data_IF_150482738456
#
_entry.id   IF_150482738456
#
_cell.length_a   1.000
_cell.length_b   1.000
_cell.length_c   1.000
_cell.angle_alpha   90.00
_cell.angle_beta   90.00
_cell.angle_gamma   90.00
#
_symmetry.space_group_name_H-M   'P 1'
#
loop_
_entity.id
_entity.type
_entity.pdbx_description
1 polymer ?
#
# COMPACT_ATOMS: atom_id res chain seq x y z
N UNK A 1 -4.70 4.77 1.76
CA UNK A 1 -3.28 5.75 2.15
C UNK A 1 -2.61 5.60 0.82
N UNK A 2 -1.04 6.29 1.41
CA UNK A 2 -0.39 6.21 0.18
C UNK A 2 0.29 4.48 0.44
N UNK A 3 0.76 4.19 1.37
CA UNK A 3 1.52 2.70 1.57
C UNK A 3 0.62 1.46 1.30
N UNK A 4 -0.51 1.38 1.27
CA UNK A 4 -1.48 0.20 1.04
C UNK A 4 -1.63 0.12 -0.49
N UNK A 5 -2.18 1.47 -0.74
CA UNK A 5 -1.92 1.76 -2.55
C UNK A 5 -0.95 0.98 -2.59
N UNK A 6 0.39 1.25 -2.81
CA UNK A 6 1.48 1.42 -3.14
C UNK A 6 2.02 -0.48 -2.94
N UNK A 7 1.20 -0.94 -1.47
CA UNK A 7 1.76 -1.96 -1.77
C UNK A 7 0.83 -3.10 -2.60
N UNK A 8 -0.50 -2.72 -3.06
CA UNK A 8 -0.99 -3.11 -3.87
C UNK A 8 -0.98 -2.82 -5.43
N UNK A 9 0.44 -2.47 -5.42
CA UNK A 9 0.45 -1.95 -6.63
C UNK A 9 0.60 -3.25 -7.42
N UNK A 10 1.08 -4.29 -7.30
CA UNK A 10 1.06 -5.71 -7.40
C UNK A 10 -0.32 -6.52 -7.31
N UNK A 11 -0.75 -6.30 -8.82
CA UNK A 11 -2.41 -6.76 -9.25
C UNK A 11 -2.43 -8.22 -9.40
N UNK A 12 -3.07 -9.03 -8.63
CA UNK A 12 -3.26 -10.04 -8.92
C UNK A 12 -4.76 -10.35 -9.39
N UNK A 13 -4.63 -11.17 -10.16
CA UNK A 13 -6.07 -12.04 -10.63
C UNK A 13 -6.97 -12.76 -9.67
N UNK A 14 -7.45 -11.99 -8.44
CA UNK A 14 -8.44 -12.02 -7.52
C UNK A 14 -9.61 -12.81 -7.85
N UNK A 15 -9.99 -12.76 -9.27
CA UNK A 15 -11.63 -13.23 -9.52
C UNK A 15 -11.52 -14.31 -9.98
N UNK A 16 -10.71 -15.09 -10.91
CA UNK A 16 -10.34 -16.24 -11.69
C UNK A 16 -9.31 -17.23 -10.59
N UNK A 17 -7.90 -16.23 -9.90
CA UNK A 17 -6.90 -17.09 -9.39
C UNK A 17 -5.95 -17.26 -10.29
N UNK A 18 -5.96 -17.44 -11.59
CA UNK A 18 -4.98 -17.54 -12.63
C UNK A 18 -3.78 -16.36 -12.31
N UNK A 19 -2.83 -16.85 -11.95
CA UNK A 19 -1.40 -15.71 -11.96
C UNK A 19 -1.15 -15.28 -13.04
N UNK A 20 -1.22 -16.20 -14.33
CA UNK A 20 -1.08 -15.38 -15.64
C UNK A 20 -1.43 -14.47 -15.84
N UNK A 21 -2.46 -14.37 -15.06
CA UNK A 21 -3.37 -12.55 -15.18
C UNK A 21 -2.42 -11.60 -14.46
N UNK A 22 -1.58 -12.29 -13.45
CA UNK A 22 -0.81 -11.16 -12.57
C UNK A 22 0.06 -10.11 -13.06
N UNK A 23 0.25 -9.13 -12.35
CA UNK A 23 0.82 -7.48 -12.96
C UNK A 23 1.28 -6.54 -12.05
N UNK A 24 2.37 -6.22 -12.20
CA UNK A 24 2.79 -5.47 -11.74
C UNK A 24 2.86 -3.82 -11.99
N UNK A 25 2.32 -3.48 -11.49
CA UNK A 25 1.80 -2.14 -11.99
C UNK A 25 3.16 -1.06 -11.79
N UNK A 26 3.77 -0.80 -11.05
CA UNK A 26 4.89 -0.75 -11.34
C UNK A 26 5.72 -0.48 -12.49
N UNK A 27 5.52 -1.43 -13.39
CA UNK A 27 5.68 -1.77 -14.59
C UNK A 27 5.42 -0.57 -15.83
N UNK A 28 4.40 -0.01 -15.19
CA UNK A 28 3.30 0.52 -16.09
C UNK A 28 3.39 2.26 -15.88
N UNK A 29 4.20 2.73 -16.80
CA UNK A 29 4.25 4.35 -16.79
C UNK A 29 3.18 5.41 -16.94
N UNK A 30 2.06 4.58 -17.35
CA UNK A 30 0.79 5.73 -16.82
C UNK A 30 0.27 4.99 -15.88
N UNK A 31 0.33 4.33 -15.38
CA UNK A 31 -0.36 4.03 -14.14
C UNK A 31 0.57 4.42 -12.72
N UNK A 32 2.08 4.48 -12.99
CA UNK A 32 3.19 5.37 -12.47
C UNK A 32 3.08 7.20 -12.57
N UNK A 33 2.39 7.31 -13.73
CA UNK A 33 1.86 9.08 -13.47
C UNK A 33 0.44 9.06 -12.60
N UNK A 34 -0.55 8.60 -12.90
CA UNK A 34 -1.62 8.46 -12.22
C UNK A 34 -1.35 8.43 -11.07
N UNK A 35 -0.90 7.50 -10.60
CA UNK A 35 -0.56 7.44 -9.58
C UNK A 35 0.31 8.05 -8.33
N UNK A 36 1.49 8.76 -9.13
CA UNK A 36 1.85 10.48 -8.82
C UNK A 36 0.65 11.48 -8.27
N UNK A 37 0.40 11.58 -9.32
CA UNK A 37 -0.59 12.75 -9.34
C UNK A 37 -1.61 12.41 -8.27
N UNK A 38 -2.02 11.44 -8.01
CA UNK A 38 -3.08 10.59 -7.00
C UNK A 38 -2.85 11.17 -5.83
N UNK A 39 -1.28 10.69 -5.70
CA UNK A 39 -0.88 11.01 -4.01
C UNK A 39 0.26 12.26 -3.98
N UNK A 40 0.14 13.29 -5.15
CA UNK A 40 0.57 14.58 -4.80
C UNK A 40 2.10 14.22 -4.89
N UNK A 41 2.76 13.11 -5.16
CA UNK A 41 3.83 12.96 -4.98
C UNK A 41 5.45 13.50 -6.43
N UNK A 42 5.89 14.32 -6.06
CA UNK A 42 6.84 14.92 -7.02
C UNK A 42 8.31 14.19 -7.23
N UNK A 43 7.90 13.00 -8.53
CA UNK A 43 8.80 12.74 -9.50
C UNK A 43 8.06 12.93 -11.34
N UNK A 44 8.88 12.18 -11.59
CA UNK A 44 8.78 11.97 -12.88
C UNK A 44 8.22 10.62 -13.37
N UNK A 45 6.99 10.21 -13.78
CA UNK A 45 6.62 9.44 -13.98
C UNK A 45 7.73 8.23 -14.76
N UNK A 46 8.60 8.37 -15.14
CA UNK A 46 9.62 7.48 -16.02
C UNK A 46 10.58 7.47 -14.99
N UNK A 47 10.42 5.97 -14.19
CA UNK A 47 11.53 6.02 -13.37
C UNK A 47 12.72 5.16 -14.33
N UNK A 48 13.55 5.31 -13.54
CA UNK A 48 14.86 3.74 -14.24
C UNK A 48 15.14 3.01 -13.95
N UNK A 49 14.99 1.75 -14.72
CA UNK A 49 15.49 0.29 -14.34
C UNK A 49 15.66 0.45 -12.36
N UNK A 50 16.54 1.14 -12.26
CA UNK A 50 17.46 1.10 -10.76
C UNK A 50 16.33 1.37 -10.06
N UNK A 51 15.64 2.68 -10.02
CA UNK A 51 14.67 3.02 -9.29
C UNK A 51 13.01 2.47 -9.16
N UNK A 52 13.02 1.82 -10.36
CA UNK A 52 11.91 0.69 -10.48
C UNK A 52 12.29 -0.97 -9.20
N UNK A 53 13.40 -1.11 -9.97
CA UNK A 53 14.47 -2.12 -8.70
C UNK A 53 13.79 -2.10 -7.27
N UNK A 54 14.24 -0.76 -6.58
CA UNK A 54 14.43 -0.26 -5.35
C UNK A 54 13.30 -0.22 -4.97
N UNK A 55 12.33 0.47 -5.86
CA UNK A 55 10.60 0.34 -5.53
C UNK A 55 10.17 -0.74 -5.18
N UNK A 56 10.28 -2.28 -6.01
CA UNK A 56 10.55 -3.58 -6.03
C UNK A 56 10.59 -3.88 -4.56
N UNK A 57 11.61 -3.59 -4.12
CA UNK A 57 12.54 -3.90 -3.02
C UNK A 57 11.54 -3.32 -2.05
N UNK A 58 11.17 -2.59 -1.57
CA UNK A 58 11.15 -1.75 -0.77
C UNK A 58 9.48 -2.51 -0.59
N UNK A 59 8.67 -2.02 -1.63
CA UNK A 59 7.57 -2.95 -1.69
C UNK A 59 7.01 -4.40 -0.94
N UNK A 60 8.82 -4.89 -1.58
CA UNK A 60 8.39 -6.37 -0.54
C UNK A 60 9.07 -6.51 1.06
N UNK A 61 9.96 -5.43 1.08
CA UNK A 61 9.71 -5.21 2.65
C UNK A 61 8.73 -4.88 3.20
N UNK A 62 8.28 -3.60 2.69
CA UNK A 62 6.70 -3.52 3.51
C UNK A 62 5.38 -4.54 3.26
N UNK A 63 5.82 -5.56 2.15
CA UNK A 63 4.70 -6.58 2.46
C UNK A 63 4.82 -7.80 3.06
N UNK A 64 6.29 -7.83 3.78
CA UNK A 64 6.78 -9.04 4.69
C UNK A 64 6.30 -8.30 5.99
N UNK A 65 6.52 -7.20 6.32
CA UNK A 65 6.57 -6.30 7.58
C UNK A 65 4.63 -6.46 7.54
N UNK A 66 3.98 -6.10 6.91
CA UNK A 66 2.88 -6.06 7.13
C UNK A 66 2.20 -7.77 7.43
N UNK A 67 2.92 -8.44 6.88
CA UNK A 67 2.62 -10.06 6.72
C UNK A 67 2.60 -10.67 8.47
N UNK A 68 4.05 -9.74 9.18
CA UNK A 68 4.22 -10.07 10.50
C UNK A 68 3.72 -9.38 11.32
N UNK A 69 2.85 -7.62 11.04
CA UNK A 69 2.03 -7.58 12.05
C UNK A 69 0.82 -7.81 11.91
N UNK A 70 -0.06 -8.84 10.61
CA UNK A 70 -1.59 -8.78 10.96
C UNK A 70 -1.12 -10.49 11.92
N UNK A 71 0.20 -10.89 11.97
CA UNK A 71 0.43 -12.19 13.16
C UNK A 71 0.00 -11.92 14.72
N UNK A 72 -0.01 -10.56 14.97
CA UNK A 72 0.35 -9.71 16.27
C UNK A 72 2.37 -9.21 16.70
N UNK A 73 3.34 -9.64 15.64
CA UNK A 73 4.41 -9.36 15.81
C UNK A 73 4.64 -7.60 15.51
N UNK A 74 5.63 -7.33 16.55
CA UNK A 74 5.57 -6.05 16.65
C UNK A 74 7.19 -5.55 15.27
N UNK A 75 6.90 -4.24 15.15
CA UNK A 75 8.15 -3.57 14.04
C UNK A 75 9.77 -4.10 15.06
N UNK A 76 10.33 -4.62 14.35
CA UNK A 76 11.78 -4.62 14.83
C UNK A 76 12.89 -3.58 14.76
N UNK A 77 13.74 -3.43 15.59
CA UNK A 77 14.39 -2.22 15.14
C UNK A 77 15.18 -2.58 14.02
N UNK A 78 15.24 -3.62 13.15
CA UNK A 78 16.17 -3.10 11.52
C UNK A 78 14.83 -2.86 10.76
N UNK A 79 13.89 -2.81 10.90
CA UNK A 79 12.72 -2.29 9.96
C UNK A 79 12.75 -0.84 9.96
N UNK A 80 13.00 -0.20 11.74
CA UNK A 80 12.75 0.97 11.85
C UNK A 80 14.22 1.74 11.11
N UNK A 81 14.93 0.98 11.30
CA UNK A 81 16.59 1.59 10.94
C UNK A 81 16.07 1.82 9.52
N UNK A 82 16.08 0.65 8.53
CA UNK A 82 15.53 0.37 7.10
C UNK A 82 14.38 1.88 6.73
N UNK A 83 13.46 1.71 7.97
CA UNK A 83 12.50 2.82 7.15
C UNK A 83 13.18 4.30 7.04
N UNK A 84 14.39 4.61 7.94
CA UNK A 84 14.81 5.67 8.47
C UNK A 84 15.58 6.10 7.48
N UNK A 85 16.35 5.28 6.68
CA UNK A 85 17.50 5.02 5.58
C UNK A 85 16.03 5.93 4.53
N UNK A 86 15.49 5.40 4.13
CA UNK A 86 14.27 5.75 3.17
C UNK A 86 13.85 7.20 3.52
N UNK A 87 13.82 7.40 4.07
CA UNK A 87 13.29 8.94 4.97
C UNK A 87 14.47 9.63 4.82
N UNK A 88 15.79 9.22 5.33
CA UNK A 88 17.17 10.30 5.24
C UNK A 88 17.59 10.62 3.77
N UNK A 89 16.74 9.72 2.66
CA UNK A 89 17.28 10.04 1.94
C UNK A 89 16.23 10.87 1.17
N UNK A 90 15.41 11.27 1.29
CA UNK A 90 14.13 12.17 0.70
C UNK A 90 13.47 13.14 1.67
N UNK A 91 14.40 14.08 2.52
CA UNK A 91 14.22 15.05 3.44
C UNK A 91 13.03 15.95 3.01
N UNK A 92 12.67 16.42 3.81
CA UNK A 92 11.35 17.25 3.82
C UNK A 92 11.89 18.63 4.69
N UNK A 93 11.24 19.18 4.10
CA UNK A 93 11.27 21.37 5.00
C UNK A 93 10.40 21.42 5.48
N UNK A 94 10.21 22.57 6.48
CA UNK A 94 8.87 23.14 6.67
C UNK A 94 8.63 24.13 6.04
N UNK A 95 7.73 24.59 5.29
CA UNK A 95 7.45 25.60 5.14
C UNK A 95 5.84 26.18 5.43
N UNK A 96 5.30 27.10 5.37
CA UNK A 96 4.18 27.80 5.59
C UNK A 96 3.03 27.76 4.13
N UNK A 97 2.12 27.35 4.07
CA UNK A 97 1.41 27.52 3.01
C UNK A 97 0.26 27.68 2.80
N UNK A 98 -0.39 28.68 1.41
CA UNK A 98 -1.45 28.83 1.78
C UNK A 98 -2.46 28.04 0.51
N UNK A 99 -3.53 27.31 0.92
CA UNK A 99 -4.11 26.43 -0.16
C UNK A 99 -5.16 28.01 -0.50
N UNK A 100 -5.77 27.68 -1.62
CA UNK A 100 -7.24 28.72 -1.54
C UNK A 100 -8.19 28.44 -0.76
N UNK A 101 -9.36 29.13 -0.34
CA UNK A 101 -10.12 29.44 0.66
C UNK A 101 -9.77 28.37 2.21
N UNK A 102 -8.36 28.26 2.49
CA UNK A 102 -8.10 27.66 4.01
C UNK A 102 -6.74 28.65 4.21
N UNK A 103 -7.28 28.18 5.94
CA UNK A 103 -5.71 29.47 6.63
C UNK A 103 -4.69 28.81 6.06
N UNK A 104 -3.78 29.89 5.89
CA UNK A 104 -2.18 29.31 6.03
C UNK A 104 -1.77 27.79 7.42
N UNK A 105 -1.29 27.06 6.92
CA UNK A 105 -0.58 25.70 7.65
C UNK A 105 0.92 25.56 7.40
N UNK A 106 1.06 24.69 8.68
CA UNK A 106 2.75 24.54 8.47
C UNK A 106 2.51 23.16 7.64
N UNK A 107 3.43 23.09 6.32
CA UNK A 107 3.44 21.94 6.32
C UNK A 107 4.60 21.49 6.21
N UNK A 108 5.25 19.83 5.72
CA UNK A 108 6.22 19.20 5.52
C UNK A 108 6.59 18.70 3.83
N UNK A 109 7.27 19.88 2.76
CA UNK A 109 7.15 19.95 1.80
C UNK A 109 8.72 19.12 1.32
N UNK A 110 8.80 18.38 0.58
CA UNK A 110 9.55 17.51 -0.57
C UNK A 110 10.66 18.53 -0.65
N UNK A 111 11.89 18.27 -0.11
CA UNK A 111 13.12 19.21 -0.90
C UNK A 111 13.48 18.87 -2.21
N UNK A 112 13.18 17.87 -2.98
CA UNK A 112 13.50 17.63 -4.14
C UNK A 112 12.59 16.56 -4.38
N UNK A 113 12.59 16.79 -5.92
CA UNK A 113 11.09 15.87 -6.57
C UNK A 113 12.04 14.75 -7.59
N UNK A 114 12.31 13.54 -6.93
CA UNK A 114 12.70 12.11 -7.52
C UNK A 114 12.20 11.39 -6.71
N UNK A 115 12.64 9.47 -6.95
CA UNK A 115 11.90 8.50 -6.77
C UNK A 115 12.59 8.70 -5.36
N UNK A 116 14.32 9.26 -4.66
CA UNK A 116 14.13 8.81 -3.38
C UNK A 116 13.27 9.43 -2.68
N UNK A 117 12.82 10.70 -2.79
CA UNK A 117 11.60 11.06 -2.24
C UNK A 117 10.53 10.47 -2.15
N UNK A 118 9.94 10.06 -3.04
CA UNK A 118 8.93 9.52 -3.40
C UNK A 118 8.80 7.84 -2.25
N UNK A 119 10.43 7.45 -2.23
CA UNK A 119 10.15 6.39 -1.41
C UNK A 119 10.50 6.63 0.08
N UNK A 120 11.09 7.74 -0.16
CA UNK A 120 11.11 8.43 1.80
C UNK A 120 9.22 8.66 1.58
N UNK A 121 8.16 8.79 0.88
CA UNK A 121 7.12 9.78 1.25
C UNK A 121 6.06 7.86 1.58
N UNK A 122 6.69 6.86 0.76
CA UNK A 122 6.09 6.08 1.06
C UNK A 122 6.19 5.52 2.45
N UNK A 123 7.42 4.97 3.00
CA UNK A 123 8.29 4.54 3.97
C UNK A 123 7.57 5.49 5.26
N UNK A 124 7.65 6.94 5.31
CA UNK A 124 7.11 7.27 6.10
C UNK A 124 5.37 7.26 6.15
N UNK A 125 4.40 7.07 5.09
CA UNK A 125 3.26 6.63 5.28
C UNK A 125 3.11 5.57 5.76
N UNK A 126 3.81 4.37 5.65
CA UNK A 126 3.65 3.30 6.12
C UNK A 126 4.29 3.16 8.20
N UNK A 127 5.31 4.35 7.87
CA UNK A 127 5.50 4.37 9.57
C UNK A 127 4.25 5.05 10.48
N UNK A 128 3.61 5.83 9.75
CA UNK A 128 2.34 6.62 10.09
C UNK A 128 1.33 5.40 10.73
N UNK A 129 1.03 4.93 9.42
CA UNK A 129 0.21 3.75 9.20
C UNK A 129 0.33 2.68 10.49
N UNK A 130 1.78 2.10 10.80
CA UNK A 130 2.08 1.32 11.61
C UNK A 130 2.26 1.80 12.73
N UNK A 131 2.75 2.71 13.40
CA UNK A 131 3.09 3.49 14.62
C UNK A 131 1.87 4.61 15.51
N UNK A 132 1.01 4.60 14.70
CA UNK A 132 0.38 6.36 14.64
C UNK A 132 -1.35 5.68 15.07
N UNK A 133 -1.32 4.40 13.86
CA UNK A 133 -3.01 4.11 13.89
C UNK A 133 -3.22 2.52 14.45
N UNK A 134 -4.52 2.31 14.56
CA UNK A 134 -4.14 0.94 15.58
C UNK A 134 -4.18 -0.38 14.43
N UNK A 135 -2.63 -1.08 14.93
CA UNK A 135 -2.08 -1.87 13.76
C UNK A 135 -3.74 -3.05 13.99
N UNK A 136 -4.23 -3.33 14.76
CA UNK A 136 -5.33 -4.41 15.26
C UNK A 136 -6.21 -4.06 13.44
N UNK A 137 -6.38 -3.27 12.84
CA UNK A 137 -6.85 -3.07 11.85
C UNK A 137 -6.33 -3.27 10.77
N UNK A 138 -5.04 -3.20 10.31
CA UNK A 138 -4.52 -4.01 9.15
C UNK A 138 -4.99 -4.94 9.11
N UNK A 139 -5.00 -5.37 7.65
CA UNK A 139 -5.80 -6.58 7.42
C UNK A 139 -5.05 -7.14 5.85
N UNK A 140 -4.63 -8.53 5.62
CA UNK A 140 -4.62 -8.93 4.42
C UNK A 140 -6.12 -9.66 4.24
N UNK A 141 -6.37 -9.84 2.71
CA UNK A 141 -7.72 -10.05 2.26
C UNK A 141 -7.55 -11.32 2.46
N UNK A 142 -8.74 -12.26 3.04
CA UNK A 142 -9.31 -13.98 2.71
C UNK A 142 -9.45 -14.12 1.41
N UNK A 143 -9.46 -13.75 0.40
CA UNK A 143 -9.63 -14.04 -0.68
C UNK A 143 -8.29 -14.84 -0.83
N UNK A 144 -7.73 -16.00 -1.21
CA UNK A 144 -6.49 -16.37 -1.70
C UNK A 144 -6.00 -15.99 -2.92
N UNK A 145 -6.63 -15.75 -4.02
CA UNK A 145 -6.21 -14.77 -4.98
C UNK A 145 -6.14 -13.93 -4.85
N UNK A 146 -6.38 -12.57 -3.99
CA UNK A 146 -6.19 -11.40 -3.91
C UNK A 146 -5.08 -10.58 -2.81
N UNK A 147 -5.34 -11.31 -2.00
CA UNK A 147 -4.11 -10.93 -0.75
C UNK A 147 -3.81 -9.59 -0.49
N UNK A 148 -4.86 -8.59 -1.56
CA UNK A 148 -4.82 -7.06 -0.99
C UNK A 148 -4.41 -6.86 1.30
N UNK A 149 -3.72 -5.74 1.18
CA UNK A 149 -3.56 -4.90 2.55
C UNK A 149 -4.68 -4.21 2.05
N UNK A 150 -5.24 -3.88 3.24
CA UNK A 150 -6.07 -2.86 3.90
C UNK A 150 -6.22 -2.68 4.88
N UNK A 151 -7.06 -1.40 5.53
CA UNK A 151 -7.01 -0.94 6.85
C UNK A 151 -8.69 -1.19 7.19
N UNK A 152 -9.27 -1.95 8.27
CA UNK A 152 -10.55 -2.15 8.43
C UNK A 152 -11.26 -1.14 9.35
N UNK A 153 -11.14 -0.33 8.52
CA UNK A 153 -12.36 1.50 9.33
C UNK A 153 -14.07 1.34 9.25
N UNK A 154 -14.03 0.01 9.37
CA UNK A 154 -15.08 -0.51 10.30
C UNK A 154 -15.55 -0.53 11.63
N UNK A 155 -16.59 -0.36 12.06
CA UNK A 155 -17.15 0.04 13.83
C UNK A 155 -16.66 -1.18 14.60
N UNK A 156 -17.00 -2.48 13.93
CA UNK A 156 -16.84 -3.80 14.20
C UNK A 156 -15.76 -4.79 14.09
N UNK A 157 -14.59 -4.24 13.35
CA UNK A 157 -13.41 -4.46 12.97
C UNK A 157 -13.30 -5.98 12.42
N UNK A 158 -14.64 -6.46 11.66
CA UNK A 158 -14.81 -7.73 10.84
C UNK A 158 -15.05 -8.02 9.82
N UNK A 159 -14.22 -6.87 8.75
CA UNK A 159 -14.03 -7.43 7.97
C UNK A 159 -12.76 -8.53 7.34
N UNK A 160 -13.27 -9.11 6.62
CA UNK A 160 -12.48 -10.21 5.57
C UNK A 160 -12.31 -10.15 4.98
N UNK A 161 -12.28 -9.33 3.84
CA UNK A 161 -11.96 -9.11 2.72
C UNK A 161 -12.01 -7.52 2.34
N UNK A 162 -10.97 -7.21 1.28
CA UNK A 162 -11.03 -5.83 1.14
C UNK A 162 -11.91 -4.93 0.47
N UNK A 163 -12.84 -5.44 0.14
CA UNK A 163 -13.78 -4.72 -0.85
C UNK A 163 -15.33 -6.01 -0.35
N UNK A 164 -16.29 -5.54 0.04
CA UNK A 164 -17.54 -6.44 0.35
C UNK A 164 -18.21 -6.73 -0.79
N UNK A 165 -17.97 -6.12 -1.63
CA UNK A 165 -18.86 -5.72 -2.94
C UNK A 165 -18.29 -6.74 -3.97
N UNK A 166 -16.45 -7.02 -3.86
CA UNK A 166 -15.79 -7.26 -4.81
C UNK A 166 -15.78 -8.98 -4.43
N UNK A 167 -14.57 -9.10 -3.43
CA UNK A 167 -13.53 -10.24 -2.65
C UNK A 167 -14.99 -10.89 -2.22
N UNK A 168 -15.44 -10.24 -1.35
CA UNK A 168 -16.23 -10.61 -0.39
C UNK A 168 -17.57 -11.09 -1.42
N UNK A 169 -18.38 -10.56 -2.05
CA UNK A 169 -19.32 -11.18 -2.92
C UNK A 169 -18.72 -12.98 -3.94
N UNK A 170 -17.56 -12.32 -4.58
CA UNK A 170 -16.71 -13.35 -5.32
C UNK A 170 -17.01 -14.89 -4.12
N UNK A 171 -16.08 -14.60 -2.95
CA UNK A 171 -16.24 -15.68 -2.08
C UNK A 171 -17.86 -16.46 -1.16
N UNK A 172 -19.08 -15.23 -1.69
CA UNK A 172 -19.74 -15.88 -0.84
C UNK A 172 -20.55 -16.64 -1.98
N UNK A 173 -20.27 -16.29 -3.77
CA UNK A 173 -20.48 -17.01 -4.37
C UNK A 173 -19.68 -18.48 -4.77
N UNK A 174 -18.26 -18.63 -4.87
CA UNK A 174 -17.47 -19.90 -4.48
C UNK A 174 -18.10 -20.69 -3.16
N UNK A 175 -18.39 -20.49 -2.02
CA UNK A 175 -19.07 -20.93 -0.91
C UNK A 175 -20.09 -21.83 -1.21
N UNK A 176 -21.20 -21.10 -2.39
CA UNK A 176 -22.47 -21.56 -2.11
C UNK A 176 -22.06 -22.69 -3.50
N UNK A 177 -21.27 -22.23 -4.04
CA UNK A 177 -21.40 -23.56 -5.40
C UNK A 177 -20.42 -24.83 -4.93
N UNK A 178 -19.46 -24.49 -4.10
CA UNK A 178 -18.84 -25.59 -3.55
C UNK A 178 -19.78 -26.40 -2.43
N UNK A 179 -20.86 -26.14 -1.63
CA UNK A 179 -21.73 -26.57 -1.12
C UNK A 179 -22.43 -27.46 -2.05
N UNK A 180 -23.09 -27.14 -2.96
CA UNK A 180 -24.36 -27.14 -3.81
C UNK A 180 -23.56 -29.14 -4.95
N UNK A 181 -21.64 -28.90 -4.79
CA UNK A 181 -21.34 -29.97 -5.50
C UNK A 181 -20.79 -31.35 -4.05
N UNK A 182 -20.62 -30.54 -3.13
CA UNK A 182 -20.27 -31.37 -2.37
C UNK A 182 -21.86 -32.29 -1.55
N UNK A 183 -23.00 -32.09 -1.89
CA UNK A 183 -24.39 -32.37 -1.50
C UNK A 183 -25.26 -33.21 -2.86
N UNK A 184 -24.37 -33.64 -3.87
CA UNK A 184 -24.29 -34.81 -4.96
C UNK A 184 -23.37 -35.68 -4.71
#
# INVERSE_FOLDING_TARGET
MLWDDYINSYWRDWRTGDRSGDRDRLDDPQWLADWLERHGLPAAAQAKPEELQQLKELRSLLWEEVQQLVQGMAPDQALLDQLNSYMTAGPVIRQIVRKPDQPPELALLPQRSDWRQVMAEIAASFAEGVLEKELSRIRICDNPDCLWVYYDDTRNRSKRYCDDKMCGNLMKVRRFRARRKAGE
#
